data_IF_958129305071
#
_entry.id   IF_958129305071
#
_cell.length_a   1.000
_cell.length_b   1.000
_cell.length_c   1.000
_cell.angle_alpha   90.00
_cell.angle_beta   90.00
_cell.angle_gamma   90.00
#
_symmetry.space_group_name_H-M   'P 1'
#
loop_
_entity.id
_entity.type
_entity.pdbx_description
1 polymer ?
#
# COMPACT_ATOMS: atom_id res chain seq x y z
N UNK A 1 9.94 -11.82 -29.36
CA UNK A 1 10.74 -11.16 -29.81
C UNK A 1 10.43 -10.24 -31.18
N UNK A 2 9.53 -9.45 -31.69
CA UNK A 2 9.61 -9.23 -32.84
C UNK A 2 10.26 -7.64 -33.54
N UNK A 3 11.24 -6.94 -32.64
CA UNK A 3 11.79 -5.90 -33.05
C UNK A 3 13.14 -6.38 -33.03
N UNK A 4 13.71 -5.75 -33.91
CA UNK A 4 15.32 -5.68 -33.78
C UNK A 4 15.72 -4.53 -33.63
N UNK A 5 16.96 -4.43 -32.50
CA UNK A 5 17.07 -3.12 -31.17
C UNK A 5 17.83 -2.16 -32.34
N UNK A 6 16.91 -1.06 -32.47
CA UNK A 6 17.50 0.09 -32.74
C UNK A 6 16.21 0.23 -34.56
N UNK A 7 15.73 -0.35 -34.56
CA UNK A 7 14.87 -0.38 -35.73
C UNK A 7 12.94 -0.17 -35.82
N UNK A 8 12.39 0.69 -36.35
CA UNK A 8 11.10 0.28 -36.16
C UNK A 8 10.42 -0.88 -37.00
N UNK A 9 11.12 -1.59 -37.85
CA UNK A 9 10.92 -2.81 -38.36
C UNK A 9 10.59 -3.47 -37.48
N UNK A 10 9.95 -4.91 -37.61
CA UNK A 10 9.33 -6.03 -37.41
C UNK A 10 10.61 -6.99 -37.97
N UNK A 11 11.00 -7.71 -36.84
CA UNK A 11 11.95 -9.21 -37.41
C UNK A 11 11.68 -10.04 -38.87
N UNK A 12 12.33 -10.06 -39.67
CA UNK A 12 11.81 -10.79 -40.67
C UNK A 12 11.44 -12.35 -40.45
N UNK A 13 10.05 -12.40 -40.68
CA UNK A 13 9.32 -13.64 -41.03
C UNK A 13 8.27 -13.23 -40.02
N UNK A 14 7.87 -12.07 -39.24
CA UNK A 14 7.11 -11.74 -38.21
C UNK A 14 5.54 -11.52 -39.36
N UNK A 15 4.93 -12.48 -38.78
CA UNK A 15 3.52 -12.44 -39.14
C UNK A 15 2.69 -11.69 -38.07
N UNK A 16 1.20 -11.17 -38.81
CA UNK A 16 0.48 -10.37 -37.99
C UNK A 16 -0.50 -11.25 -36.91
N UNK A 17 -0.01 -13.03 -36.68
CA UNK A 17 -1.07 -13.85 -35.85
C UNK A 17 0.32 -13.68 -34.58
N UNK A 18 1.65 -13.18 -34.75
CA UNK A 18 2.53 -13.33 -34.06
C UNK A 18 2.39 -11.76 -32.83
N UNK A 19 2.55 -11.20 -33.84
CA UNK A 19 1.88 -9.57 -33.32
C UNK A 19 0.68 -9.76 -32.26
N UNK A 20 -0.44 -10.03 -32.78
CA UNK A 20 -1.39 -10.30 -32.58
C UNK A 20 -1.71 -11.19 -30.75
N UNK A 21 -0.84 -12.47 -31.06
CA UNK A 21 -0.69 -13.26 -29.79
C UNK A 21 0.30 -12.40 -28.83
N UNK A 22 1.26 -11.77 -28.86
CA UNK A 22 2.06 -11.01 -28.21
C UNK A 22 0.74 -10.15 -27.57
N UNK A 23 0.28 -9.65 -28.27
CA UNK A 23 -1.15 -8.40 -27.84
C UNK A 23 -2.22 -9.06 -26.65
N UNK A 24 -2.33 -10.19 -27.09
CA UNK A 24 -3.08 -10.89 -26.40
C UNK A 24 -2.66 -11.50 -24.96
N UNK A 25 -1.38 -12.16 -25.16
CA UNK A 25 -0.53 -12.46 -23.96
C UNK A 25 -0.46 -11.19 -23.02
N UNK A 26 0.17 -10.01 -23.34
CA UNK A 26 0.55 -8.66 -22.91
C UNK A 26 -0.79 -8.09 -22.30
N UNK A 27 -2.01 -8.55 -22.83
CA UNK A 27 -3.07 -7.98 -22.07
C UNK A 27 -3.55 -9.04 -20.85
N UNK A 28 -3.81 -10.49 -21.31
CA UNK A 28 -3.94 -11.24 -19.97
C UNK A 28 -3.11 -11.23 -18.76
N UNK A 29 -1.78 -11.17 -19.11
CA UNK A 29 -0.71 -10.79 -17.91
C UNK A 29 -0.89 -9.73 -17.48
N UNK A 30 -1.07 -8.51 -18.17
CA UNK A 30 -1.61 -7.25 -17.46
C UNK A 30 -2.88 -7.02 -16.46
N UNK A 31 -3.66 -8.18 -16.69
CA UNK A 31 -5.35 -8.75 -15.97
C UNK A 31 -4.76 -9.47 -15.29
N UNK A 32 -4.32 -10.18 -14.97
CA UNK A 32 -3.74 -11.37 -13.60
C UNK A 32 -3.21 -10.43 -12.67
N UNK A 33 -1.91 -9.88 -13.46
CA UNK A 33 -1.20 -8.81 -12.23
C UNK A 33 -2.03 -7.95 -11.51
N UNK A 34 -2.53 -7.17 -11.96
CA UNK A 34 -3.36 -6.09 -11.79
C UNK A 34 -4.64 -6.44 -10.81
N UNK A 35 -5.23 -7.69 -10.87
CA UNK A 35 -6.43 -8.37 -10.41
C UNK A 35 -5.56 -8.83 -8.87
N UNK A 36 -4.21 -9.08 -8.55
CA UNK A 36 -3.45 -9.41 -7.76
C UNK A 36 -2.64 -8.43 -7.01
N UNK A 37 -2.63 -7.55 -7.53
CA UNK A 37 -2.08 -6.19 -7.49
C UNK A 37 -2.76 -5.57 -6.40
N UNK A 38 -4.42 -5.49 -6.57
CA UNK A 38 -5.37 -4.79 -5.86
C UNK A 38 -5.92 -5.73 -4.83
N UNK A 39 -5.82 -6.99 -4.56
CA UNK A 39 -5.55 -7.90 -3.58
C UNK A 39 -4.80 -7.54 -2.29
N UNK A 40 -3.01 -7.59 -2.52
CA UNK A 40 -2.27 -6.80 -1.96
C UNK A 40 -2.35 -5.80 -1.11
N UNK A 41 -2.90 -4.92 -2.23
CA UNK A 41 -3.48 -3.44 -1.88
C UNK A 41 -4.43 -3.71 -0.54
N UNK A 42 -5.63 -4.38 -1.21
CA UNK A 42 -6.79 -4.30 0.24
C UNK A 42 -5.66 -4.83 1.51
N UNK A 43 -5.10 -5.83 1.57
CA UNK A 43 -4.70 -6.56 2.56
C UNK A 43 -4.13 -5.28 3.39
N UNK A 44 -2.81 -5.22 2.96
CA UNK A 44 -1.80 -4.35 3.24
C UNK A 44 -2.64 -3.12 3.72
N UNK A 45 -3.17 -2.39 3.11
CA UNK A 45 -4.63 -1.37 3.63
C UNK A 45 -4.95 -1.73 4.87
N UNK A 46 -5.45 -2.56 4.88
CA UNK A 46 -6.74 -3.25 6.13
C UNK A 46 -5.45 -3.65 7.39
N UNK A 47 -4.66 -4.14 7.17
CA UNK A 47 -3.70 -4.87 8.50
C UNK A 47 -3.04 -3.31 8.51
N UNK A 48 -2.87 -2.42 7.76
CA UNK A 48 -1.85 -1.39 8.40
C UNK A 48 -3.11 -0.66 9.88
N UNK A 49 -4.15 -0.11 8.79
CA UNK A 49 -5.31 0.56 9.58
C UNK A 49 -5.68 0.15 10.75
N UNK A 50 -5.63 -1.21 10.87
CA UNK A 50 -6.17 -2.16 12.17
C UNK A 50 -5.30 -1.94 13.49
N UNK A 51 -3.69 -2.87 12.53
CA UNK A 51 -2.98 -2.39 13.58
C UNK A 51 -2.31 -1.25 14.24
N UNK A 52 -2.35 0.08 13.38
CA UNK A 52 -2.38 1.25 14.18
C UNK A 52 -3.89 1.66 14.93
N UNK A 53 -4.78 1.33 14.67
CA UNK A 53 -6.23 1.26 15.35
C UNK A 53 -5.97 0.55 17.03
N UNK A 54 -5.35 0.02 16.67
CA UNK A 54 -5.42 -1.20 18.10
C UNK A 54 -5.00 -0.48 18.79
N UNK A 55 -2.88 0.39 18.44
CA UNK A 55 -2.54 0.89 19.30
C UNK A 55 -2.73 2.38 19.98
N UNK A 56 -3.39 2.66 18.72
CA UNK A 56 -3.75 3.59 19.10
C UNK A 56 -5.37 3.97 18.93
N UNK A 57 -5.98 4.47 20.02
CA UNK A 57 -7.41 3.78 19.96
C UNK A 57 -8.31 4.91 20.08
N UNK A 58 -7.91 6.27 20.38
CA UNK A 58 -8.36 7.84 20.66
C UNK A 58 -8.82 8.08 18.97
N UNK A 59 -9.94 8.85 19.46
CA UNK A 59 -10.44 9.31 18.01
C UNK A 59 -9.49 10.26 17.58
N UNK A 60 -9.00 9.75 15.89
CA UNK A 60 -8.25 10.71 15.10
C UNK A 60 -6.91 10.65 15.45
N UNK A 61 -6.84 9.29 15.96
CA UNK A 61 -5.25 9.19 16.36
C UNK A 61 -4.02 9.88 15.85
N UNK A 62 -4.74 9.16 14.22
CA UNK A 62 -3.84 8.88 13.33
C UNK A 62 -3.24 10.85 12.48
N UNK A 63 -4.02 11.57 13.03
CA UNK A 63 -3.49 13.24 12.86
C UNK A 63 -2.63 13.35 14.09
N UNK A 64 -2.03 12.83 15.03
CA UNK A 64 -1.22 12.94 16.39
C UNK A 64 0.21 12.17 15.75
N UNK A 65 0.96 13.47 15.62
CA UNK A 65 1.99 13.26 15.60
C UNK A 65 3.24 12.30 16.36
N UNK A 66 2.84 12.45 17.54
CA UNK A 66 3.47 11.48 18.97
C UNK A 66 3.30 10.21 18.73
N UNK A 67 1.73 9.86 17.60
CA UNK A 67 1.66 8.27 17.27
C UNK A 67 2.79 7.71 16.22
N UNK A 68 3.59 8.36 15.92
CA UNK A 68 4.28 7.86 14.94
C UNK A 68 5.67 7.71 15.26
N UNK A 69 6.43 7.19 14.63
CA UNK A 69 7.79 7.14 14.94
C UNK A 69 8.50 8.45 15.26
N UNK A 70 9.74 7.86 15.55
CA UNK A 70 10.86 9.34 15.87
C UNK A 70 11.85 9.12 14.11
N UNK A 71 12.56 10.21 14.41
CA UNK A 71 13.17 10.27 12.98
C UNK A 71 14.73 9.47 13.23
N UNK A 72 14.74 8.96 14.56
CA UNK A 72 15.57 7.87 14.61
C UNK A 72 15.28 6.40 14.11
N UNK A 73 14.55 6.26 14.47
CA UNK A 73 13.73 5.23 14.34
C UNK A 73 13.24 5.12 12.88
N UNK A 74 12.80 6.04 11.79
CA UNK A 74 12.85 6.28 10.57
C UNK A 74 14.19 5.90 9.88
N UNK A 75 15.42 6.20 9.99
CA UNK A 75 16.52 6.32 10.12
C UNK A 75 17.46 4.54 9.77
N UNK A 76 17.22 4.11 11.27
CA UNK A 76 17.23 2.71 11.55
C UNK A 76 16.47 2.04 10.62
N UNK A 77 15.73 1.75 9.99
CA UNK A 77 14.71 1.59 8.74
C UNK A 77 15.62 1.67 7.41
N UNK A 78 16.60 2.58 6.73
CA UNK A 78 17.28 2.90 5.82
C UNK A 78 16.28 3.72 5.14
N UNK A 79 15.62 4.63 5.75
CA UNK A 79 14.71 5.55 5.10
C UNK A 79 15.27 6.68 5.14
N UNK A 80 15.28 7.74 4.34
CA UNK A 80 15.51 9.57 4.24
C UNK A 80 14.25 10.01 4.25
N UNK A 81 15.03 11.49 4.73
CA UNK A 81 13.67 12.46 4.77
C UNK A 81 12.55 12.33 5.34
N UNK A 82 12.66 12.04 7.16
CA UNK A 82 12.02 11.92 7.51
C UNK A 82 10.66 12.76 7.67
N UNK A 83 11.48 14.22 7.77
CA UNK A 83 9.98 15.40 8.07
C UNK A 83 8.87 15.84 6.78
N UNK A 84 9.93 15.73 5.76
CA UNK A 84 8.76 15.26 4.15
C UNK A 84 8.01 14.36 4.14
N UNK A 85 8.42 13.14 4.63
CA UNK A 85 7.37 11.95 4.50
C UNK A 85 6.21 11.91 5.37
N UNK A 86 6.70 12.65 6.64
CA UNK A 86 5.66 12.78 7.82
C UNK A 86 4.58 14.32 7.43
N UNK A 87 5.11 15.15 6.74
CA UNK A 87 4.42 16.44 6.67
C UNK A 87 3.88 15.84 5.30
N UNK A 88 4.04 15.41 4.25
CA UNK A 88 3.49 14.69 3.51
C UNK A 88 1.79 14.01 3.74
N UNK A 89 2.54 12.77 4.74
CA UNK A 89 1.78 11.78 5.40
C UNK A 89 0.28 13.01 6.09
N UNK A 90 0.63 13.35 6.93
CA UNK A 90 -0.33 14.38 8.15
C UNK A 90 -1.20 15.28 6.71
N UNK A 91 -0.69 16.06 6.02
CA UNK A 91 -1.16 17.10 5.40
C UNK A 91 -2.22 15.98 4.05
N UNK A 92 -1.78 15.01 3.82
CA UNK A 92 -2.65 13.86 3.00
C UNK A 92 -4.03 13.34 4.12
N UNK A 93 -3.41 12.88 5.74
CA UNK A 93 -4.49 12.67 6.15
C UNK A 93 -5.55 13.80 6.75
N UNK A 94 -5.16 15.09 6.49
CA UNK A 94 -5.77 15.97 7.04
C UNK A 94 -6.83 16.59 5.84
N UNK A 95 -6.24 16.20 4.69
CA UNK A 95 -7.24 16.77 3.87
C UNK A 95 -8.15 15.88 3.59
N UNK A 96 -8.17 14.07 3.38
CA UNK A 96 -9.22 13.12 3.67
C UNK A 96 -10.10 13.37 4.32
N UNK A 97 -10.07 13.71 6.05
CA UNK A 97 -10.69 14.13 6.62
C UNK A 97 -11.46 15.40 6.59
N UNK A 98 -10.61 16.99 6.19
CA UNK A 98 -10.80 18.20 5.83
C UNK A 98 -12.43 18.48 4.88
N UNK A 99 -12.07 17.62 3.75
CA UNK A 99 -12.38 17.69 2.22
C UNK A 99 -12.65 16.47 2.05
N UNK A 100 -13.88 15.87 2.60
CA UNK A 100 -14.29 14.42 2.37
C UNK A 100 -14.76 13.80 1.31
N UNK A 101 -13.72 13.32 0.38
CA UNK A 101 -14.21 12.75 -1.16
C UNK A 101 -15.27 11.80 -1.40
N UNK A 102 -15.16 11.06 -0.62
CA UNK A 102 -15.80 9.67 -0.18
C UNK A 102 -16.78 9.77 0.91
N UNK A 103 -17.76 9.14 0.07
CA UNK A 103 -19.30 9.09 0.96
C UNK A 103 -19.51 8.35 2.47
N UNK A 104 -18.78 7.07 2.36
CA UNK A 104 -18.53 6.85 3.95
C UNK A 104 -17.64 8.00 5.19
N UNK A 105 -16.23 8.42 4.27
CA UNK A 105 -15.73 9.58 5.27
C UNK A 105 -16.54 10.69 5.58
N UNK A 106 -17.10 11.25 4.57
CA UNK A 106 -18.29 12.16 5.05
C UNK A 106 -19.16 12.04 6.04
N UNK A 107 -20.08 10.79 6.06
CA UNK A 107 -20.82 10.54 6.97
C UNK A 107 -20.61 9.88 8.25
N UNK A 108 -19.43 9.17 8.52
CA UNK A 108 -18.30 9.39 9.73
C UNK A 108 -18.58 10.45 10.13
N UNK A 109 -17.93 11.61 10.08
CA UNK A 109 -17.78 12.86 10.09
C UNK A 109 -18.63 13.83 10.52
N UNK A 110 -19.94 13.96 9.48
CA UNK A 110 -21.35 14.21 9.84
C UNK A 110 -21.86 13.32 11.14
N UNK A 111 -21.84 12.08 11.37
CA UNK A 111 -22.86 11.48 12.10
C UNK A 111 -22.05 11.25 13.50
N UNK A 112 -20.90 11.15 13.66
CA UNK A 112 -19.95 11.04 14.92
C UNK A 112 -19.04 11.79 15.09
N UNK A 113 -18.59 12.93 14.10
CA UNK A 113 -17.38 14.29 14.56
C UNK A 113 -15.85 13.65 14.23
N UNK A 114 -16.07 12.11 13.91
CA UNK A 114 -14.51 11.86 13.88
C UNK A 114 -14.85 10.20 12.74
N UNK A 115 -13.44 10.30 11.75
CA UNK A 115 -13.43 9.29 10.82
C UNK A 115 -12.45 8.33 11.48
N UNK A 116 -12.93 7.00 11.86
CA UNK A 116 -11.84 5.84 11.91
C UNK A 116 -11.17 5.73 11.19
N UNK A 117 -9.41 5.22 11.40
CA UNK A 117 -8.85 5.19 10.10
C UNK A 117 -8.96 4.03 8.88
N UNK A 118 -9.48 2.86 9.53
CA UNK A 118 -9.91 1.98 8.29
C UNK A 118 -10.99 2.56 7.57
N UNK A 119 -11.92 3.18 7.92
CA UNK A 119 -12.61 4.29 6.50
C UNK A 119 -11.98 4.99 5.74
N UNK A 120 -11.43 5.54 6.71
CA UNK A 120 -10.15 6.83 5.75
C UNK A 120 -8.72 5.88 5.03
N UNK A 121 -8.60 5.14 5.41
CA UNK A 121 -7.68 4.06 4.60
C UNK A 121 -8.02 4.10 3.08
N UNK A 122 -9.56 3.34 2.59
CA UNK A 122 -10.17 3.66 1.83
C UNK A 122 -10.20 4.51 0.70
N UNK A 123 -9.68 5.73 1.20
CA UNK A 123 -9.56 7.28 0.46
C UNK A 123 -8.45 7.55 0.58
N UNK A 124 -7.48 6.16 0.88
CA UNK A 124 -5.72 6.60 0.33
C UNK A 124 -5.18 6.12 -0.68
N UNK A 125 -4.38 6.86 -1.07
CA UNK A 125 -3.57 5.93 -2.64
C UNK A 125 -2.68 4.85 -2.17
N UNK A 126 -2.38 4.03 -2.58
CA UNK A 126 -1.13 2.92 -1.88
C UNK A 126 -0.42 3.47 -1.61
N UNK A 127 0.45 4.72 -2.40
CA UNK A 127 1.71 4.85 -1.85
C UNK A 127 1.47 5.69 -0.63
N UNK A 128 -0.21 6.63 -0.30
CA UNK A 128 0.07 6.95 1.11
C UNK A 128 -0.33 5.71 1.89
N UNK A 129 -0.79 5.03 1.85
CA UNK A 129 -0.40 3.82 3.10
C UNK A 129 0.92 3.02 2.99
N UNK A 130 1.78 3.13 2.24
CA UNK A 130 3.41 2.78 2.24
C UNK A 130 3.89 3.74 3.10
N UNK A 131 3.74 5.45 2.68
CA UNK A 131 4.45 6.63 3.56
C UNK A 131 3.75 6.16 5.16
N UNK A 132 2.71 5.88 5.21
CA UNK A 132 1.64 5.62 6.33
C UNK A 132 2.63 4.49 7.31
N UNK A 133 2.46 3.30 6.35
CA UNK A 133 3.64 2.08 7.26
C UNK A 133 5.05 2.22 7.40
N UNK A 134 5.48 3.28 6.37
CA UNK A 134 6.98 3.47 6.86
C UNK A 134 7.10 4.64 8.58
N UNK A 135 6.14 5.32 8.73
CA UNK A 135 5.56 5.75 9.60
C UNK A 135 5.19 5.67 10.95
N UNK A 136 4.68 3.80 10.67
CA UNK A 136 4.39 3.46 12.29
C UNK A 136 5.64 3.20 13.28
N UNK A 137 5.33 2.84 14.36
CA UNK A 137 6.37 2.75 15.41
C UNK A 137 7.00 1.15 15.01
N UNK A 138 8.28 1.09 15.00
CA UNK A 138 9.29 -0.04 14.91
C UNK A 138 8.21 -1.33 15.03
N UNK A 139 7.43 -1.58 16.43
CA UNK A 139 6.82 -2.77 16.85
C UNK A 139 5.38 -3.10 16.11
N UNK A 140 4.34 -1.89 16.10
CA UNK A 140 3.54 -2.02 14.78
C UNK A 140 3.97 -2.52 13.34
N UNK A 141 5.30 -1.79 12.97
CA UNK A 141 5.12 -2.16 11.79
C UNK A 141 5.79 -3.90 11.31
N UNK A 142 6.44 -4.55 12.76
CA UNK A 142 6.65 -5.98 13.03
C UNK A 142 5.28 -6.46 12.73
N UNK A 143 4.80 -6.05 13.58
CA UNK A 143 3.30 -6.58 13.64
C UNK A 143 2.67 -6.71 12.44
N UNK A 144 2.43 -5.77 11.72
CA UNK A 144 2.06 -5.49 10.68
C UNK A 144 2.54 -6.83 9.29
N UNK A 145 3.89 -6.63 9.41
CA UNK A 145 5.03 -7.80 8.59
C UNK A 145 4.09 -9.24 8.87
N UNK A 146 4.03 -9.31 10.07
CA UNK A 146 3.73 -10.78 10.65
C UNK A 146 2.49 -10.98 10.32
N UNK A 147 1.56 -9.91 10.64
CA UNK A 147 -0.05 -10.42 10.65
C UNK A 147 -0.36 -10.64 8.68
N UNK A 148 0.65 -10.10 7.84
CA UNK A 148 0.51 -10.41 6.11
C UNK A 148 1.22 -12.00 5.96
N UNK A 149 2.23 -12.13 6.69
CA UNK A 149 2.81 -13.00 6.36
C UNK A 149 1.78 -14.14 6.92
N UNK A 150 0.94 -14.55 7.82
CA UNK A 150 0.19 -15.29 8.40
C UNK A 150 -1.09 -15.46 7.56
N UNK A 151 -1.32 -14.19 7.24
CA UNK A 151 -2.87 -14.30 6.22
C UNK A 151 -2.15 -15.10 4.66
N UNK A 152 -0.81 -14.92 4.35
CA UNK A 152 -0.29 -15.09 3.49
C UNK A 152 0.12 -16.94 2.86
N UNK A 153 0.43 -17.50 4.45
CA UNK A 153 0.63 -18.51 4.67
C UNK A 153 -0.79 -19.60 4.39
N UNK A 154 -1.85 -18.80 4.79
CA UNK A 154 -3.22 -19.66 4.80
C UNK A 154 -3.53 -19.37 3.42
N UNK A 155 -3.45 -18.96 2.49
CA UNK A 155 -3.99 -19.20 0.69
C UNK A 155 -2.62 -19.80 0.28
N UNK A 156 -1.36 -20.35 0.78
CA UNK A 156 -0.14 -21.13 -0.07
C UNK A 156 0.77 -21.00 0.80
N UNK A 157 0.47 -22.41 0.87
CA UNK A 157 1.90 -23.73 1.79
C UNK A 157 3.11 -23.10 1.50
N UNK A 158 4.28 -23.23 2.76
CA UNK A 158 5.35 -23.04 2.79
C UNK A 158 6.32 -22.03 1.71
N UNK A 159 5.61 -20.69 2.12
CA UNK A 159 6.48 -20.02 1.21
C UNK A 159 7.70 -19.87 1.23
N UNK A 160 8.92 -20.05 0.66
CA UNK A 160 10.16 -20.14 0.60
C UNK A 160 10.76 -18.31 0.83
N UNK A 161 9.85 -17.80 0.90
CA UNK A 161 10.48 -16.21 0.32
C UNK A 161 10.37 -15.42 2.05
N UNK A 162 9.79 -15.93 3.04
CA UNK A 162 9.29 -15.10 3.98
C UNK A 162 10.09 -16.22 5.33
N UNK A 163 11.52 -15.65 5.39
CA UNK A 163 11.88 -15.95 6.61
C UNK A 163 11.65 -15.26 8.23
N UNK A 164 10.44 -15.83 8.94
CA UNK A 164 10.38 -14.76 10.21
C UNK A 164 11.66 -14.00 10.77
N UNK A 165 13.09 -15.03 10.72
CA UNK A 165 13.91 -14.53 11.66
C UNK A 165 14.09 -12.90 10.85
N UNK A 166 13.90 -12.61 9.64
CA UNK A 166 14.63 -11.27 8.92
C UNK A 166 12.79 -10.28 8.92
N UNK A 167 12.10 -10.37 9.93
CA UNK A 167 10.34 -9.53 10.51
C UNK A 167 10.99 -8.78 11.60
#
# INVERSE_FOLDING_TARGET
ATRAAGDDRFAEGTSFNDVYNLFCFDRDLREVTFKHLMQVEAVVRTVCSYTFAEHHPEPSSYLIQGNFCTESEFEEFGLKNYIDNLLKLQSTLYSCVSRPRSEPVRHYKERHGHVPLWVLANSLTFGSVEHFFHLMKPAERRLVCKRIAEATGRLGGDNPYFDPKDA
#
